data_IF_935217857188
#
_entry.id   IF_935217857188
#
_cell.length_a   1.000
_cell.length_b   1.000
_cell.length_c   1.000
_cell.angle_alpha   90.00
_cell.angle_beta   90.00
_cell.angle_gamma   90.00
#
_symmetry.space_group_name_H-M   'P 1'
#
loop_
_entity.id
_entity.type
_entity.pdbx_description
1 polymer ?
#
# COMPACT_ATOMS: atom_id res chain seq x y z
N UNK A 1 31.56 -0.08 -45.71
CA UNK A 1 31.45 -0.64 -44.03
C UNK A 1 30.71 0.07 -42.87
N UNK A 2 29.81 0.07 -42.54
CA UNK A 2 28.79 0.46 -41.87
C UNK A 2 28.74 -0.24 -40.08
N UNK A 3 28.84 0.27 -39.37
CA UNK A 3 29.58 0.05 -37.54
C UNK A 3 28.15 -1.23 -36.82
N UNK A 4 28.61 -1.67 -35.98
CA UNK A 4 27.77 -2.65 -35.19
C UNK A 4 27.07 -1.95 -34.27
N UNK A 5 25.87 -1.92 -33.83
CA UNK A 5 25.01 -1.74 -32.89
C UNK A 5 25.15 -1.75 -31.47
N UNK A 6 25.27 -0.90 -30.85
CA UNK A 6 25.53 -1.03 -29.31
C UNK A 6 24.47 0.24 -28.90
N UNK A 7 23.37 -0.67 -28.67
CA UNK A 7 21.92 0.29 -27.99
C UNK A 7 21.81 0.56 -26.87
N UNK A 8 22.77 0.51 -26.16
CA UNK A 8 23.47 0.72 -24.50
C UNK A 8 24.37 2.43 -24.62
N UNK A 9 24.83 2.64 -25.72
CA UNK A 9 26.01 3.93 -25.23
C UNK A 9 25.88 4.64 -26.17
N UNK A 10 24.92 4.84 -27.48
CA UNK A 10 24.95 5.63 -28.30
C UNK A 10 23.34 5.94 -29.04
N UNK A 11 22.46 5.27 -28.10
CA UNK A 11 20.94 5.39 -28.76
C UNK A 11 20.74 4.90 -30.09
N UNK A 12 19.49 4.56 -30.07
CA UNK A 12 18.71 3.74 -31.38
C UNK A 12 18.48 4.95 -32.59
N UNK A 13 18.78 4.85 -33.47
CA UNK A 13 17.98 5.81 -34.60
C UNK A 13 17.01 5.08 -35.37
N UNK A 14 15.34 5.81 -35.18
CA UNK A 14 15.08 5.22 -35.72
C UNK A 14 13.83 6.78 -36.95
N UNK A 15 13.79 6.04 -38.06
CA UNK A 15 13.18 6.83 -39.02
C UNK A 15 12.33 7.47 -38.97
N UNK A 16 11.06 6.75 -38.50
CA UNK A 16 9.55 6.58 -38.03
C UNK A 16 9.15 6.01 -36.37
N UNK A 17 8.47 6.59 -35.62
CA UNK A 17 8.11 5.76 -34.89
C UNK A 17 7.61 4.19 -35.39
N UNK A 18 7.78 3.39 -34.34
CA UNK A 18 7.48 1.74 -34.53
C UNK A 18 8.37 1.33 -35.27
N UNK A 19 9.08 2.09 -36.10
CA UNK A 19 10.13 1.76 -37.07
C UNK A 19 11.68 0.57 -36.37
N UNK A 20 12.14 0.18 -37.69
CA UNK A 20 13.59 -0.86 -36.77
C UNK A 20 14.93 0.21 -36.85
N UNK A 21 15.54 0.26 -36.29
CA UNK A 21 16.99 1.18 -36.15
C UNK A 21 17.31 0.71 -37.21
N UNK A 22 17.46 1.77 -38.20
CA UNK A 22 18.38 1.47 -39.47
C UNK A 22 20.11 0.96 -39.50
N UNK A 23 20.60 1.31 -38.69
CA UNK A 23 21.88 0.76 -38.27
C UNK A 23 22.17 -0.58 -37.64
N UNK A 24 20.72 -1.58 -37.28
CA UNK A 24 21.09 -2.57 -36.59
C UNK A 24 19.55 -3.57 -36.10
N UNK A 25 18.58 -3.09 -36.76
CA UNK A 25 17.21 -3.80 -36.83
C UNK A 25 16.64 -4.25 -35.70
N UNK A 26 17.04 -3.68 -34.84
CA UNK A 26 16.36 -3.86 -33.55
C UNK A 26 14.71 -2.63 -33.71
N UNK A 27 13.82 -3.44 -33.55
CA UNK A 27 12.48 -2.68 -33.64
C UNK A 27 12.04 -1.67 -32.36
N UNK A 28 11.51 -0.90 -32.64
CA UNK A 28 11.62 0.37 -30.85
C UNK A 28 10.20 -0.33 -30.00
N UNK A 29 9.46 -1.34 -30.66
CA UNK A 29 8.39 -1.88 -29.70
C UNK A 29 8.95 -3.02 -29.32
N UNK A 30 10.48 -3.66 -28.78
CA UNK A 30 10.84 -4.43 -28.23
C UNK A 30 11.62 -3.59 -27.09
N UNK A 31 12.26 -2.39 -27.17
CA UNK A 31 12.73 -1.61 -25.61
C UNK A 31 11.44 -1.00 -25.02
N UNK A 32 10.31 -1.28 -25.64
CA UNK A 32 9.39 -1.10 -24.57
C UNK A 32 8.74 -2.05 -23.89
N UNK A 33 8.84 -3.48 -23.69
CA UNK A 33 8.67 -4.47 -22.55
C UNK A 33 9.21 -3.79 -21.55
N UNK A 34 8.13 -2.97 -20.63
CA UNK A 34 7.93 -2.58 -19.55
C UNK A 34 8.28 -4.24 -18.61
N UNK A 35 9.14 -4.34 -17.84
CA UNK A 35 8.99 -5.07 -16.59
C UNK A 35 7.89 -5.88 -16.31
N UNK A 36 7.75 -7.02 -16.76
CA UNK A 36 6.45 -7.85 -16.94
C UNK A 36 7.02 -8.22 -14.89
N UNK A 37 6.10 -7.41 -13.92
CA UNK A 37 6.69 -8.20 -12.77
C UNK A 37 6.31 -9.49 -12.76
N UNK A 38 6.85 -10.28 -13.13
CA UNK A 38 6.84 -11.61 -12.72
C UNK A 38 7.25 -12.72 -11.35
N UNK A 39 7.23 -11.78 -10.15
CA UNK A 39 7.58 -11.98 -8.82
C UNK A 39 6.54 -11.34 -7.94
N UNK A 40 5.42 -11.02 -8.24
CA UNK A 40 4.36 -10.67 -7.47
C UNK A 40 3.40 -12.25 -6.71
N UNK A 41 3.28 -13.01 -7.40
CA UNK A 41 3.17 -14.22 -7.06
C UNK A 41 3.46 -15.10 -5.55
N UNK A 42 4.76 -15.18 -5.92
CA UNK A 42 5.75 -15.75 -4.71
C UNK A 42 5.97 -15.05 -3.59
N UNK A 43 6.02 -13.78 -3.47
CA UNK A 43 6.01 -13.05 -2.58
C UNK A 43 4.38 -12.62 -1.88
N UNK A 44 3.77 -12.57 -2.49
CA UNK A 44 1.93 -12.78 -2.27
C UNK A 44 1.56 -14.31 -1.32
N UNK A 45 2.35 -15.48 -2.12
CA UNK A 45 1.92 -17.02 -1.53
C UNK A 45 2.95 -17.07 -0.58
N UNK A 46 3.71 -16.10 -0.03
CA UNK A 46 4.65 -16.45 1.63
C UNK A 46 3.29 -15.65 2.67
N UNK A 47 2.74 -14.80 2.01
CA UNK A 47 1.92 -13.68 2.37
C UNK A 47 0.48 -14.71 3.10
N UNK A 48 -0.33 -15.37 1.72
CA UNK A 48 -0.99 -16.54 1.60
C UNK A 48 -0.45 -17.79 2.14
N UNK A 49 0.21 -18.09 3.29
CA UNK A 49 -0.25 -18.82 4.48
C UNK A 49 -1.34 -18.04 4.56
N UNK A 50 -2.46 -18.74 4.21
CA UNK A 50 -3.67 -17.79 5.02
C UNK A 50 -3.54 -18.29 6.80
N UNK A 51 -3.68 -17.05 7.33
CA UNK A 51 -4.08 -16.59 8.57
C UNK A 51 -5.43 -17.58 8.77
N UNK A 52 -5.04 -18.45 9.26
CA UNK A 52 -6.40 -19.82 9.17
C UNK A 52 -7.56 -18.97 10.48
N UNK A 53 -8.65 -17.67 10.04
CA UNK A 53 -9.11 -17.56 11.05
C UNK A 53 -9.20 -15.75 10.71
N UNK A 54 -9.44 -15.28 9.96
CA UNK A 54 -9.60 -13.82 10.00
C UNK A 54 -10.93 -13.82 9.48
N UNK A 55 -12.09 -13.99 10.05
CA UNK A 55 -13.44 -14.09 9.77
C UNK A 55 -14.66 -13.03 9.73
N UNK A 56 -13.87 -11.97 10.66
CA UNK A 56 -15.08 -10.81 11.54
C UNK A 56 -14.28 -9.46 11.00
N UNK A 57 -15.27 -8.99 10.33
CA UNK A 57 -15.09 -7.29 10.02
C UNK A 57 -13.93 -6.57 11.33
N UNK A 58 -14.70 -6.90 12.66
CA UNK A 58 -13.59 -6.53 13.75
C UNK A 58 -11.75 -6.85 14.09
N UNK A 59 -12.15 -7.96 13.61
CA UNK A 59 -10.58 -8.62 13.68
C UNK A 59 -9.30 -7.98 12.14
N UNK A 60 -10.13 -7.74 10.93
CA UNK A 60 -9.80 -7.33 9.81
C UNK A 60 -9.22 -5.48 10.31
N UNK A 61 -10.33 -5.03 11.13
CA UNK A 61 -10.09 -3.39 11.42
C UNK A 61 -8.91 -3.54 12.70
N UNK A 62 -8.57 -4.46 13.86
CA UNK A 62 -7.92 -4.40 14.30
C UNK A 62 -6.43 -4.53 13.71
N UNK A 63 -5.95 -5.69 12.71
CA UNK A 63 -4.86 -5.63 11.81
C UNK A 63 -5.07 -4.23 11.21
N UNK A 64 -5.70 -3.98 10.45
CA UNK A 64 -5.44 -2.40 9.59
C UNK A 64 -4.96 -1.50 10.83
N UNK A 65 -5.17 -1.10 12.10
CA UNK A 65 -5.40 -0.54 13.50
C UNK A 65 -3.66 -0.55 13.61
N UNK A 66 -3.75 -1.82 13.66
CA UNK A 66 -2.44 -2.05 14.32
C UNK A 66 -1.29 -2.01 13.24
N UNK A 67 -1.13 -1.82 11.84
CA UNK A 67 -0.25 -1.84 11.19
C UNK A 67 -0.34 -1.04 10.81
N UNK A 68 -1.43 0.05 10.82
CA UNK A 68 -1.30 1.74 10.71
C UNK A 68 -0.61 2.47 12.56
N UNK A 69 -0.33 1.75 12.89
CA UNK A 69 -0.03 2.65 14.50
C UNK A 69 1.25 1.66 14.82
N UNK A 70 1.95 1.00 13.26
CA UNK A 70 3.00 0.38 13.45
C UNK A 70 3.40 -0.46 14.61
N UNK A 71 2.47 -0.80 15.10
CA UNK A 71 2.52 -1.61 16.51
C UNK A 71 1.59 -2.84 16.39
N UNK A 72 2.22 -4.19 15.38
CA UNK A 72 1.52 -5.01 14.69
C UNK A 72 1.49 -6.30 16.35
N UNK A 73 2.36 -6.30 17.08
CA UNK A 73 2.52 -6.92 18.24
C UNK A 73 1.15 -6.70 19.51
N UNK A 74 0.77 -5.48 19.19
CA UNK A 74 -0.45 -4.82 19.94
C UNK A 74 -1.79 -5.50 19.76
N UNK A 75 -1.93 -6.23 18.46
CA UNK A 75 -2.95 -6.77 17.73
C UNK A 75 -4.40 -7.16 18.95
N UNK A 76 -4.03 -7.46 19.86
CA UNK A 76 -4.96 -8.13 20.98
C UNK A 76 -5.63 -7.28 21.25
N UNK A 77 -4.76 -5.79 21.88
CA UNK A 77 -5.43 -4.77 22.68
C UNK A 77 -6.35 -3.92 21.87
N UNK A 78 -5.99 -3.74 20.52
CA UNK A 78 -7.19 -3.14 19.42
C UNK A 78 -8.23 -3.67 19.59
N UNK A 79 -8.07 -5.21 19.36
CA UNK A 79 -8.96 -6.33 19.18
C UNK A 79 -10.10 -6.03 20.32
N UNK A 80 -9.57 -5.91 21.87
CA UNK A 80 -10.58 -6.04 22.87
C UNK A 80 -11.20 -4.40 23.07
N UNK A 81 -10.34 -3.13 22.12
CA UNK A 81 -10.87 -1.88 22.45
C UNK A 81 -11.79 -1.87 21.45
N UNK A 82 -11.97 -2.45 19.77
CA UNK A 82 -13.39 -2.51 19.16
C UNK A 82 -14.30 -3.10 19.54
N UNK A 83 -14.26 -4.31 20.43
CA UNK A 83 -15.01 -5.49 20.95
C UNK A 83 -15.80 -4.22 22.01
N UNK A 84 -15.22 -3.51 22.69
CA UNK A 84 -15.73 -2.51 23.61
C UNK A 84 -16.49 -1.42 23.19
N UNK A 85 -16.03 -0.67 22.14
CA UNK A 85 -16.70 0.29 21.93
C UNK A 85 -17.45 0.47 20.27
N UNK A 86 -17.18 -0.82 19.94
CA UNK A 86 -18.18 -1.29 18.37
C UNK A 86 -17.47 -1.03 17.42
N UNK A 87 -18.37 -1.78 16.35
CA UNK A 87 -17.25 -1.91 14.89
C UNK A 87 -17.22 -0.27 14.21
N UNK A 88 -18.65 0.32 14.45
CA UNK A 88 -18.87 1.51 14.01
C UNK A 88 -18.47 2.40 14.44
N UNK A 89 -17.53 2.78 15.69
CA UNK A 89 -17.17 3.64 16.50
C UNK A 89 -15.65 3.82 15.90
N UNK A 90 -15.14 2.36 16.42
CA UNK A 90 -14.10 2.16 15.93
C UNK A 90 -13.55 2.76 14.45
N UNK A 91 -14.65 1.90 13.39
CA UNK A 91 -14.57 2.43 12.20
C UNK A 91 -14.34 4.51 12.36
N UNK A 92 -15.09 5.16 12.70
CA UNK A 92 -14.92 6.40 12.87
C UNK A 92 -14.32 7.11 13.03
N UNK A 93 -13.36 6.62 14.19
CA UNK A 93 -12.35 6.78 15.28
C UNK A 93 -11.08 6.76 13.82
N UNK A 94 -10.78 5.57 13.02
CA UNK A 94 -10.01 5.30 12.63
C UNK A 94 -9.52 6.15 11.53
N UNK A 95 -10.69 6.47 10.64
CA UNK A 95 -11.22 7.25 9.53
C UNK A 95 -10.66 8.85 10.34
N UNK A 96 -11.00 9.36 10.88
CA UNK A 96 -11.04 10.77 11.74
C UNK A 96 -9.12 10.65 11.80
N UNK A 97 -8.54 9.78 12.58
CA UNK A 97 -7.03 9.38 12.57
C UNK A 97 -6.37 9.52 11.14
N UNK A 98 -6.85 8.56 10.01
CA UNK A 98 -6.12 9.10 8.47
C UNK A 98 -6.13 10.05 8.15
N UNK A 99 -7.74 10.76 8.29
CA UNK A 99 -7.80 12.33 7.65
C UNK A 99 -6.60 13.55 8.20
N UNK A 100 -6.25 13.41 10.15
CA UNK A 100 -5.81 14.17 9.92
C UNK A 100 -4.21 13.98 9.50
N UNK A 101 -3.77 14.75 9.64
CA UNK A 101 -2.05 15.04 8.41
C UNK A 101 -0.73 15.08 9.60
N UNK A 102 -1.58 15.50 10.58
CA UNK A 102 -0.11 16.09 12.20
C UNK A 102 -0.51 15.67 13.56
N UNK A 103 -0.03 14.12 13.32
CA UNK A 103 -0.75 13.04 14.53
C UNK A 103 1.38 12.81 14.79
N UNK A 104 1.63 12.62 15.84
CA UNK A 104 3.07 12.57 16.00
C UNK A 104 2.36 10.91 16.84
N UNK A 105 1.53 10.49 16.95
CA UNK A 105 1.24 9.21 17.56
C UNK A 105 -0.35 8.81 17.48
N UNK A 106 -0.36 7.87 16.39
CA UNK A 106 -1.85 7.81 16.00
C UNK A 106 -2.00 6.63 17.16
N UNK A 107 -1.29 6.05 17.71
CA UNK A 107 -1.60 4.76 18.53
C UNK A 107 -2.40 5.72 20.06
N UNK A 108 -1.98 6.62 20.35
CA UNK A 108 -2.24 7.61 21.69
C UNK A 108 -3.32 8.15 21.47
N UNK A 109 -3.65 8.47 20.06
CA UNK A 109 -4.80 9.00 19.86
C UNK A 109 -6.17 8.29 19.67
N UNK A 110 -6.04 7.46 19.10
CA UNK A 110 -7.02 6.09 19.26
C UNK A 110 -7.16 5.70 20.69
N UNK A 111 -6.22 5.46 21.44
CA UNK A 111 -6.32 4.69 22.86
C UNK A 111 -7.31 6.32 23.39
N UNK A 112 -7.09 7.08 23.33
CA UNK A 112 -7.67 8.59 23.66
C UNK A 112 -9.19 8.69 23.74
N UNK A 113 -9.65 8.29 22.08
CA UNK A 113 -10.65 8.60 21.49
C UNK A 113 -11.50 7.29 21.69
N UNK A 114 -10.91 6.07 21.82
CA UNK A 114 -11.95 5.12 22.04
C UNK A 114 -12.29 5.39 23.83
N UNK A 115 -11.33 5.90 25.02
CA UNK A 115 -11.91 6.28 25.88
C UNK A 115 -12.88 7.10 26.06
N UNK A 116 -12.89 8.46 25.61
CA UNK A 116 -13.67 9.23 25.94
C UNK A 116 -14.95 9.16 24.97
N UNK A 117 -16.20 8.90 25.45
CA UNK A 117 -17.28 8.87 25.23
C UNK A 117 -18.10 9.83 24.34
N UNK A 118 -17.40 10.97 24.60
CA UNK A 118 -18.43 12.31 23.66
C UNK A 118 -17.30 12.49 22.17
N UNK A 119 -18.32 12.10 21.36
CA UNK A 119 -17.60 12.92 20.14
C UNK A 119 -17.41 13.87 19.83
N UNK A 120 -15.81 14.21 19.73
CA UNK A 120 -15.05 15.53 19.84
C UNK A 120 -15.08 15.95 18.51
N UNK A 121 -16.32 15.78 17.46
CA UNK A 121 -16.29 16.57 16.23
C UNK A 121 -15.82 18.20 16.84
N UNK A 122 -14.51 18.49 17.18
CA UNK A 122 -14.34 20.23 16.72
C UNK A 122 -14.12 20.37 15.50
N UNK A 123 -15.42 20.26 14.65
CA UNK A 123 -15.19 21.55 13.10
C UNK A 123 -15.06 23.02 13.36
N UNK A 124 -13.55 22.96 13.62
CA UNK A 124 -13.50 24.66 13.33
C UNK A 124 -13.65 25.39 12.08
N UNK A 125 -14.73 26.15 12.56
CA UNK A 125 -15.96 26.94 11.46
C UNK A 125 -14.94 27.98 10.96
#
# INVERSE_FOLDING_TARGET
MSAPCKGKKFGHNFLVPGGHCLNCGISQTELSEEPKPKKLKEVLSRLAKSEKGIHSEIHALAKDISEYCKEPKKFALYLGIIKRIGKNRAYRIFSEIKQSKDIESPAKLFMYLSKNKKPSVKTKK
#
